data_IF_283286728798
#
_entry.id   IF_283286728798
#
_cell.length_a   1.000
_cell.length_b   1.000
_cell.length_c   1.000
_cell.angle_alpha   90.00
_cell.angle_beta   90.00
_cell.angle_gamma   90.00
#
_symmetry.space_group_name_H-M   'P 1'
#
loop_
_entity.id
_entity.type
_entity.pdbx_description
1 polymer ?
#
# COMPACT_ATOMS: atom_id res chain seq x y z
N UNK A 1 -9.24 -12.48 -9.96
CA UNK A 1 -7.86 -11.55 -9.48
C UNK A 1 -8.32 -10.87 -7.94
N UNK A 2 -8.35 -11.48 -7.29
CA UNK A 2 -7.91 -10.28 -5.47
C UNK A 2 -7.70 -9.28 -5.30
N UNK A 3 -6.55 -9.21 -6.14
CA UNK A 3 -4.96 -8.08 -6.00
C UNK A 3 -5.33 -7.40 -6.98
N UNK A 4 -5.07 -6.11 -6.12
CA UNK A 4 -5.20 -4.96 -6.37
C UNK A 4 -3.81 -3.96 -6.18
N UNK A 5 -2.94 -3.39 -7.22
CA UNK A 5 -1.48 -3.15 -7.06
C UNK A 5 -1.59 -2.17 -6.45
N UNK A 6 -0.61 -1.72 -5.62
CA UNK A 6 -0.28 -0.78 -4.69
C UNK A 6 -0.74 0.59 -5.37
N UNK A 7 -0.12 1.01 -6.40
CA UNK A 7 -0.69 2.35 -7.15
C UNK A 7 -2.31 2.67 -7.17
N UNK A 8 -3.08 1.60 -7.24
CA UNK A 8 -4.76 1.39 -7.12
C UNK A 8 -4.65 1.43 -5.77
N UNK A 9 -4.03 0.80 -4.83
CA UNK A 9 -4.70 0.92 -3.35
C UNK A 9 -4.81 3.03 -3.23
N UNK A 10 -2.92 3.16 -3.31
CA UNK A 10 -2.89 4.64 -3.39
C UNK A 10 -3.95 5.37 -3.93
N UNK A 11 -4.59 4.89 -5.18
CA UNK A 11 -5.51 5.65 -6.11
C UNK A 11 -6.88 5.49 -5.14
N UNK A 12 -7.30 4.59 -4.87
CA UNK A 12 -8.61 4.59 -4.08
C UNK A 12 -8.74 4.95 -2.84
N UNK A 13 -7.26 4.76 -2.11
CA UNK A 13 -7.84 5.98 -0.79
C UNK A 13 -7.38 7.13 -0.79
N UNK A 14 -6.75 7.83 -2.12
CA UNK A 14 -6.80 9.14 -1.96
C UNK A 14 -8.96 10.00 -3.11
N UNK A 15 -9.18 8.56 -3.32
CA UNK A 15 -10.45 9.08 -4.30
C UNK A 15 -11.53 8.46 -4.18
N UNK A 16 -11.62 7.42 -3.04
CA UNK A 16 -12.91 7.07 -2.08
C UNK A 16 -12.74 7.47 -0.92
N UNK A 17 -11.13 7.01 -0.13
CA UNK A 17 -11.56 6.83 1.16
C UNK A 17 -11.27 8.39 1.82
N UNK A 18 -10.57 8.75 1.49
CA UNK A 18 -10.64 10.69 2.20
C UNK A 18 -11.71 11.18 1.77
N UNK A 19 -12.78 11.34 0.48
CA UNK A 19 -13.54 12.19 0.38
C UNK A 19 -15.05 11.30 1.45
N UNK A 20 -15.02 9.95 1.84
CA UNK A 20 -15.89 9.59 2.69
C UNK A 20 -15.73 9.94 4.26
N UNK A 21 -14.27 10.06 4.20
CA UNK A 21 -13.90 10.57 5.56
C UNK A 21 -13.98 11.97 5.42
N UNK A 22 -14.24 12.76 4.82
CA UNK A 22 -14.74 13.78 4.97
C UNK A 22 -16.12 13.99 5.31
N UNK A 23 -16.91 13.55 4.47
CA UNK A 23 -18.42 13.22 5.21
C UNK A 23 -18.71 13.56 6.41
N UNK A 24 -17.95 12.64 6.78
CA UNK A 24 -17.92 11.59 8.34
C UNK A 24 -17.56 12.83 9.44
N UNK A 25 -16.72 14.27 8.98
CA UNK A 25 -16.16 14.80 9.86
C UNK A 25 -16.53 16.29 9.75
N UNK A 26 -17.59 16.54 8.81
CA UNK A 26 -17.86 17.72 8.57
C UNK A 26 -17.46 18.89 8.03
N UNK A 27 -16.33 19.04 8.39
CA UNK A 27 -15.55 20.02 8.04
C UNK A 27 -14.07 19.22 7.99
N UNK A 28 -13.20 20.02 7.23
CA UNK A 28 -11.79 19.43 6.68
C UNK A 28 -11.01 19.66 7.32
N UNK A 29 -10.94 21.22 8.52
CA UNK A 29 -9.70 21.12 9.34
C UNK A 29 -10.01 19.78 10.75
N UNK A 30 -11.09 19.33 10.50
CA UNK A 30 -11.61 18.56 12.13
C UNK A 30 -10.91 16.87 11.41
N UNK A 31 -11.12 16.72 10.09
CA UNK A 31 -10.34 15.60 9.71
C UNK A 31 -8.95 15.79 9.59
N UNK A 32 -8.28 17.31 9.28
CA UNK A 32 -6.99 17.05 9.30
C UNK A 32 -6.23 17.13 10.72
N UNK A 33 -7.34 17.72 11.45
CA UNK A 33 -6.51 17.97 12.86
C UNK A 33 -6.53 16.45 13.74
N UNK A 34 -7.49 15.26 13.57
CA UNK A 34 -8.00 14.39 13.66
C UNK A 34 -6.43 13.43 13.43
N UNK A 35 -6.29 13.34 11.99
CA UNK A 35 -5.34 12.60 10.88
C UNK A 35 -3.84 12.98 11.47
N UNK A 36 -3.81 14.53 12.13
CA UNK A 36 -2.57 14.66 12.23
C UNK A 36 -2.43 14.55 13.39
N UNK A 37 -2.76 13.37 14.34
CA UNK A 37 -2.71 12.66 15.77
C UNK A 37 -2.63 11.38 15.60
N UNK A 38 -3.04 10.84 13.93
CA UNK A 38 -3.14 9.03 13.56
C UNK A 38 -2.11 8.43 13.24
N UNK A 39 -1.63 7.46 13.58
CA UNK A 39 -0.16 7.04 13.17
C UNK A 39 -1.05 5.93 11.70
N UNK A 40 -0.41 6.13 10.82
CA UNK A 40 -0.72 5.43 9.41
C UNK A 40 0.18 4.58 9.01
N UNK A 41 -0.46 3.05 8.92
CA UNK A 41 0.42 2.14 8.67
C UNK A 41 0.05 1.61 7.44
N UNK A 42 1.34 1.64 6.55
CA UNK A 42 1.06 1.03 5.25
C UNK A 42 1.87 0.05 5.33
N UNK A 43 1.16 -1.08 4.92
CA UNK A 43 1.79 -2.18 5.15
C UNK A 43 1.70 -2.70 3.52
N UNK A 44 3.09 -3.04 3.02
CA UNK A 44 3.17 -3.26 1.58
C UNK A 44 3.60 -4.69 1.59
N UNK A 45 3.63 -6.23 0.82
CA UNK A 45 4.84 -7.03 1.13
C UNK A 45 4.40 -8.29 0.79
N UNK A 46 3.39 -8.56 1.99
CA UNK A 46 2.20 -10.16 2.21
C UNK A 46 1.71 -10.36 0.27
N UNK A 47 1.42 -9.85 -0.02
CA UNK A 47 -0.03 -10.10 -1.18
C UNK A 47 0.83 -10.27 -2.63
N UNK A 48 1.79 -8.78 -2.29
CA UNK A 48 3.10 -9.03 -3.83
C UNK A 48 3.99 -10.18 -4.01
N UNK A 49 4.80 -10.27 -2.94
CA UNK A 49 5.33 -11.49 -2.24
C UNK A 49 4.68 -12.80 -2.36
N UNK A 50 3.35 -12.86 -2.20
CA UNK A 50 2.68 -13.89 -2.30
C UNK A 50 2.13 -14.30 -3.93
N UNK A 51 2.17 -13.38 -4.46
CA UNK A 51 1.84 -13.72 -6.28
C UNK A 51 3.12 -14.05 -6.81
N UNK A 52 4.36 -13.35 -6.20
CA UNK A 52 5.26 -13.57 -7.10
C UNK A 52 5.95 -14.56 -6.88
N UNK A 53 5.90 -15.40 -5.82
CA UNK A 53 6.59 -16.45 -5.09
C UNK A 53 5.66 -17.94 -5.32
N UNK A 54 4.33 -17.47 -5.72
CA UNK A 54 3.96 -18.61 -5.98
C UNK A 54 4.06 -19.51 -7.41
N UNK A 55 4.85 -20.02 -6.79
CA UNK A 55 5.74 -21.24 -8.05
C UNK A 55 6.72 -22.00 -7.73
N UNK A 56 6.65 -23.19 -7.85
CA UNK A 56 8.07 -23.95 -7.28
C UNK A 56 9.41 -23.67 -8.04
N UNK A 57 9.22 -22.91 -9.06
CA UNK A 57 11.04 -22.07 -9.55
C UNK A 57 11.02 -20.92 -8.84
N UNK A 58 9.96 -20.84 -8.75
CA UNK A 58 9.91 -19.00 -7.84
C UNK A 58 10.44 -18.68 -6.05
N UNK A 59 10.66 -20.20 -5.54
CA UNK A 59 10.39 -19.85 -4.13
C UNK A 59 12.26 -19.99 -3.94
N UNK A 60 13.11 -19.85 -4.32
CA UNK A 60 14.28 -19.72 -4.28
C UNK A 60 14.69 -18.19 -4.68
N UNK A 61 13.93 -17.97 -5.72
CA UNK A 61 14.56 -16.13 -5.92
C UNK A 61 14.28 -15.05 -4.81
N UNK A 62 12.57 -15.67 -4.08
CA UNK A 62 12.00 -14.89 -3.28
C UNK A 62 12.39 -14.92 -1.74
N UNK A 63 13.71 -16.35 -1.50
CA UNK A 63 14.44 -15.96 -0.47
C UNK A 63 15.69 -15.10 -0.52
N UNK A 64 15.66 -14.23 -1.43
CA UNK A 64 17.17 -13.58 -1.80
C UNK A 64 16.99 -12.19 -1.22
N UNK A 65 18.08 -11.35 -0.81
CA UNK A 65 17.92 -10.49 -0.32
C UNK A 65 17.73 -9.33 -1.66
N UNK A 66 18.31 -9.67 -2.96
CA UNK A 66 18.24 -8.84 -3.90
C UNK A 66 16.30 -8.86 -4.05
N UNK A 67 15.73 -9.91 -3.91
CA UNK A 67 14.31 -9.65 -4.35
C UNK A 67 13.58 -8.60 -3.45
N UNK A 68 13.90 -8.75 -2.07
CA UNK A 68 13.55 -7.92 -1.36
C UNK A 68 13.51 -6.17 -1.72
N UNK A 69 15.22 -6.25 -1.73
CA UNK A 69 15.28 -5.09 -2.67
C UNK A 69 15.15 -4.36 -3.53
N UNK A 70 14.74 -5.28 -4.72
CA UNK A 70 14.12 -4.72 -5.80
C UNK A 70 12.43 -4.52 -5.52
N UNK A 71 11.94 -5.31 -4.78
CA UNK A 71 10.89 -4.67 -4.08
C UNK A 71 10.70 -3.61 -3.18
N UNK A 72 11.43 -3.27 -2.11
CA UNK A 72 11.54 -2.05 -1.77
C UNK A 72 11.43 -0.84 -2.56
N UNK A 73 12.25 -0.69 -3.51
CA UNK A 73 12.89 0.03 -4.61
C UNK A 73 11.60 0.56 -5.27
N UNK A 74 10.51 -0.72 -5.84
CA UNK A 74 9.20 -0.30 -6.59
C UNK A 74 8.51 0.32 -5.58
N UNK A 75 8.27 -0.08 -4.59
CA UNK A 75 7.74 0.24 -3.86
C UNK A 75 7.69 1.78 -3.45
N UNK A 76 8.88 2.31 -2.81
CA UNK A 76 9.27 3.58 -2.36
C UNK A 76 9.14 4.32 -3.67
N UNK A 77 9.38 3.87 -5.67
CA UNK A 77 8.95 4.65 -6.69
C UNK A 77 7.49 4.61 -6.25
N UNK A 78 6.68 4.28 -6.12
CA UNK A 78 4.84 4.29 -6.43
C UNK A 78 4.38 4.90 -5.21
N UNK A 79 5.72 5.35 -3.98
CA UNK A 79 5.28 6.27 -3.19
C UNK A 79 5.66 7.94 -3.00
N UNK A 80 6.48 8.08 -4.28
CA UNK A 80 6.76 9.59 -4.78
C UNK A 80 5.72 9.75 -5.54
#
# INVERSE_FOLDING_TARGET
SLFISLSKQIKHFQTITIPDLRTQFNNRQKLSSYLAKSIFVFNSGGNDCAQECSGSVRKEKCASDEFLESLLANFTHQLK
#
